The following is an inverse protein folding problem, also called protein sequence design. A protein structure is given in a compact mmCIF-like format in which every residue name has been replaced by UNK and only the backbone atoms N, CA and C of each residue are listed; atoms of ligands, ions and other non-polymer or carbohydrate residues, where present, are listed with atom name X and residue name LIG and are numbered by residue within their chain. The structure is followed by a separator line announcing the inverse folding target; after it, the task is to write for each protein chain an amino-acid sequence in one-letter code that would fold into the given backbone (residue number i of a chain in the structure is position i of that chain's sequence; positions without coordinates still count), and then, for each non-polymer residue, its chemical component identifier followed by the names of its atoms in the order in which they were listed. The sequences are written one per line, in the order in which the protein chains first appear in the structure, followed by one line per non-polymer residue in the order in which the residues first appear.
data_IF_193962013797
#
_entry.id   IF_193962013797
#
_cell.length_a   1.000
_cell.length_b   1.000
_cell.length_c   1.000
_cell.angle_alpha   90.00
_cell.angle_beta   90.00
_cell.angle_gamma   90.00
#
_symmetry.space_group_name_H-M   'P 1'
#
loop_
_entity.id
_entity.type
_entity.pdbx_description
1 polymer ?
#
# COMPACT_ATOMS: atom_id res chain seq x y z
N UNK A 1 1.68 -8.07 -2.22
CA UNK A 1 1.53 -7.01 -2.42
C UNK A 1 1.16 -6.73 -3.66
N UNK A 2 -0.04 -5.96 -4.21
CA UNK A 2 -0.89 -5.60 -5.27
C UNK A 2 -0.75 -3.85 -5.50
N UNK A 3 -0.13 -3.48 -6.76
CA UNK A 3 -0.16 -2.09 -6.78
C UNK A 3 -1.11 -1.83 -7.89
N UNK A 4 -2.60 -1.12 -7.04
CA UNK A 4 -3.79 -0.95 -7.27
C UNK A 4 -4.26 0.73 -7.48
N UNK A 5 -4.40 0.81 -8.42
CA UNK A 5 -5.06 2.35 -9.01
C UNK A 5 -6.34 2.34 -8.78
N UNK A 6 -7.42 1.17 -8.01
CA UNK A 6 -8.38 1.45 -7.73
C UNK A 6 -8.98 1.40 -6.30
N UNK A 7 -7.91 1.28 -5.75
CA UNK A 7 -7.72 1.99 -4.47
C UNK A 7 -7.16 2.63 -3.88
N UNK A 8 -7.98 3.86 -3.12
CA UNK A 8 -7.77 4.66 -2.34
C UNK A 8 -7.11 4.73 -1.32
N UNK A 9 -6.76 3.67 -0.54
CA UNK A 9 -5.73 3.63 0.63
C UNK A 9 -4.83 2.52 0.99
N UNK A 10 -3.61 2.46 1.59
CA UNK A 10 -3.10 1.23 1.08
C UNK A 10 -3.69 0.80 2.18
N UNK A 11 -4.01 -0.80 1.95
CA UNK A 11 -4.13 -2.10 2.72
C UNK A 11 -3.75 -2.97 2.93
N UNK A 12 -3.32 -3.74 4.33
CA UNK A 12 -2.89 -4.33 4.84
C UNK A 12 -3.66 -5.83 5.49
N UNK A 13 -3.52 -7.11 5.33
CA UNK A 13 -4.08 -8.13 5.95
C UNK A 13 -3.48 -8.15 7.00
N UNK A 14 -1.95 -8.41 7.26
CA UNK A 14 -1.09 -9.27 7.95
C UNK A 14 -0.47 -7.85 9.22
N UNK A 15 -1.24 -8.31 10.61
CA UNK A 15 -0.52 -7.34 11.68
C UNK A 15 1.08 -7.37 11.84
N UNK A 16 1.46 -8.50 11.73
CA UNK A 16 3.09 -8.40 11.90
C UNK A 16 3.85 -7.77 10.73
N UNK A 17 3.10 -6.87 9.78
CA UNK A 17 4.13 -5.96 8.69
C UNK A 17 3.78 -4.84 9.35
N UNK A 18 3.59 -4.25 10.45
CA UNK A 18 3.33 -3.19 11.09
C UNK A 18 4.03 -3.22 11.93
N UNK A 19 4.61 -1.46 12.04
CA UNK A 19 6.01 -1.21 12.98
C UNK A 19 5.49 -0.50 13.91
N UNK A 20 4.30 0.00 13.59
CA UNK A 20 2.97 0.83 14.63
C UNK A 20 1.73 0.17 14.28
N UNK A 21 0.53 0.28 15.11
CA UNK A 21 -0.49 0.15 14.41
C UNK A 21 -1.14 0.88 15.91
N UNK A 22 -2.59 1.49 15.60
CA UNK A 22 -3.05 2.30 16.27
C UNK A 22 -4.65 2.25 16.14
N UNK A 23 -5.98 2.03 16.85
CA UNK A 23 -6.74 2.31 16.75
C UNK A 23 -7.34 3.94 16.03
N UNK A 24 -8.24 3.66 15.10
CA UNK A 24 -8.41 4.94 14.40
C UNK A 24 -9.81 5.61 15.31
N UNK A 25 -10.21 7.09 15.22
CA UNK A 25 -10.64 7.67 15.90
C UNK A 25 -12.26 7.37 15.99
N UNK A 26 -12.40 6.95 14.21
CA UNK A 26 -13.88 6.68 13.12
C UNK A 26 -13.06 5.71 12.61
N UNK A 27 -14.34 4.68 12.59
CA UNK A 27 -13.67 3.14 11.67
C UNK A 27 -13.64 3.57 10.23
N UNK A 28 -13.26 3.26 9.57
CA UNK A 28 -13.03 3.71 7.82
C UNK A 28 -13.84 2.51 7.35
N UNK A 29 -14.94 3.25 6.45
CA UNK A 29 -15.68 1.85 5.66
C UNK A 29 -14.77 1.94 4.44
N UNK A 30 -14.77 0.65 3.80
CA UNK A 30 -13.82 0.24 2.36
C UNK A 30 -14.45 -0.41 1.29
N UNK A 31 -15.49 0.34 0.67
CA UNK A 31 -16.25 -0.70 -0.64
C UNK A 31 -15.22 -1.43 -1.07
N UNK A 32 -15.59 -2.68 -1.09
CA UNK A 32 -15.20 -3.60 -2.06
C UNK A 32 -15.52 -4.37 -3.23
N UNK A 33 -14.67 -4.56 -4.08
CA UNK A 33 -15.31 -4.80 -5.65
C UNK A 33 -16.91 -5.80 -5.96
N UNK A 34 -17.20 -6.20 -4.88
CA UNK A 34 -18.38 -7.08 -4.57
C UNK A 34 -19.33 -6.34 -4.62
N UNK A 35 -20.25 -6.58 -5.51
CA UNK A 35 -21.62 -5.54 -5.52
C UNK A 35 -22.35 -5.74 -3.51
N UNK A 36 -22.36 -4.43 -2.94
CA UNK A 36 -22.97 -4.45 -1.99
C UNK A 36 -21.93 -4.83 -0.79
N UNK A 37 -20.79 -5.07 -1.12
CA UNK A 37 -19.56 -5.90 0.45
C UNK A 37 -19.04 -4.24 0.96
N UNK A 38 -19.05 -4.24 2.42
CA UNK A 38 -17.66 -3.24 2.47
C UNK A 38 -17.23 -4.18 3.54
N UNK A 39 -15.83 -3.69 3.89
CA UNK A 39 -14.77 -4.04 4.94
C UNK A 39 -14.82 -2.69 6.11
N UNK A 40 -14.92 -2.97 7.35
CA UNK A 40 -14.43 -1.61 8.09
C UNK A 40 -12.92 -1.76 8.54
N UNK A 41 -12.21 -0.78 8.65
CA UNK A 41 -10.99 -0.73 9.27
C UNK A 41 -10.93 -0.24 10.56
N UNK A 42 -10.41 -0.40 11.54
CA UNK A 42 -10.25 0.10 12.76
C UNK A 42 -9.41 0.38 12.68
N UNK A 43 -8.15 0.14 11.98
CA UNK A 43 -6.43 0.47 12.74
C UNK A 43 -6.32 1.26 11.75
N UNK A 44 -5.48 2.08 11.98
CA UNK A 44 -4.03 2.31 10.78
C UNK A 44 -2.58 2.75 11.33
N UNK A 45 -1.43 2.73 10.15
CA UNK A 45 -0.48 2.74 10.85
C UNK A 45 0.73 2.54 9.88
N UNK A 46 1.85 1.68 10.16
CA UNK A 46 3.15 2.01 9.35
C UNK A 46 3.47 0.43 9.16
N UNK A 47 3.54 0.41 7.95
CA UNK A 47 4.18 -0.81 7.40
C UNK A 47 5.90 -0.79 6.97
N UNK A 48 6.79 -1.45 7.18
CA UNK A 48 8.41 -1.50 6.79
C UNK A 48 8.17 -2.61 5.89
N UNK A 49 8.67 -2.54 4.18
CA UNK A 49 9.19 -3.55 3.03
C UNK A 49 10.45 -3.58 2.66
N UNK A 50 11.16 -4.06 2.06
CA UNK A 50 12.27 -3.84 1.24
C UNK A 50 12.49 -4.67 -0.07
N UNK A 51 12.27 -3.31 -1.22
CA UNK A 51 12.13 -3.55 -2.30
C UNK A 51 14.09 -4.40 -2.81
N UNK A 52 13.72 -5.15 -3.75
CA UNK A 52 15.33 -5.75 -4.40
C UNK A 52 15.48 -4.59 -5.94
N UNK A 53 16.21 -3.73 -5.97
CA UNK A 53 16.24 -2.84 -7.38
C UNK A 53 17.34 -2.55 -7.78
N UNK A 54 17.93 -3.45 -8.90
CA UNK A 54 19.30 -2.99 -9.69
C UNK A 54 20.43 -3.56 -8.35
N UNK A 55 20.26 -4.92 -8.19
CA UNK A 55 20.74 -5.86 -7.09
C UNK A 55 21.09 -5.50 -5.71
N UNK A 56 20.06 -4.23 -5.17
CA UNK A 56 20.34 -3.16 -4.06
C UNK A 56 18.72 -3.97 -3.26
N UNK A 57 19.07 -3.74 -1.90
CA UNK A 57 18.22 -3.70 -0.79
C UNK A 57 17.76 -2.48 -0.69
N UNK A 58 16.24 -2.05 -0.72
CA UNK A 58 16.01 -0.34 -0.36
C UNK A 58 15.02 -0.85 0.66
N UNK A 59 15.39 0.06 1.40
CA UNK A 59 13.95 -0.59 2.73
C UNK A 59 13.14 0.85 2.08
N UNK A 60 11.56 0.33 2.42
CA UNK A 60 10.68 1.34 1.70
C UNK A 60 9.78 1.39 3.13
N UNK A 61 9.14 2.84 3.69
CA UNK A 61 8.55 2.46 4.71
C UNK A 61 7.04 3.74 3.92
N UNK A 62 5.95 2.44 4.10
CA UNK A 62 4.64 2.93 3.47
C UNK A 62 3.50 3.11 4.78
N UNK A 63 3.18 4.48 5.20
CA UNK A 63 2.82 4.96 6.05
C UNK A 63 1.55 5.17 5.42
N UNK A 64 0.37 5.56 6.89
CA UNK A 64 -1.71 5.56 6.79
C UNK A 64 -1.81 4.25 5.93
N UNK A 65 -1.29 2.90 6.77
CA UNK A 65 -1.90 1.94 5.99
C UNK A 65 -3.05 1.47 6.64
N UNK A 66 -3.92 1.16 6.16
CA UNK A 66 -5.56 0.63 6.87
C UNK A 66 -4.96 -0.87 7.15
N UNK A 67 -5.47 -1.10 8.43
CA UNK A 67 -5.51 -2.61 8.79
C UNK A 67 -6.85 -3.49 8.85
N UNK A 68 -6.99 -4.44 7.52
CA UNK A 68 -7.81 -5.33 7.12
C UNK A 68 -7.67 -6.72 7.00
N UNK A 69 -8.01 -7.71 8.33
CA UNK A 69 -7.17 -8.91 8.19
C UNK A 69 -8.22 -9.86 7.24
N UNK A 70 -9.80 -9.76 6.44
CA UNK A 70 -10.44 -10.26 5.65
C UNK A 70 -9.97 -9.85 4.13
N UNK A 71 -8.48 -9.32 4.01
CA UNK A 71 -8.40 -8.64 2.57
C UNK A 71 -7.98 -10.20 1.92
N UNK A 72 -7.78 -10.20 0.81
CA UNK A 72 -7.29 -11.20 -0.42
C UNK A 72 -5.84 -11.37 -0.12
N UNK A 73 -5.35 -10.15 -0.21
CA UNK A 73 -4.41 -9.57 -0.67
C UNK A 73 -3.83 -7.84 0.04
N UNK A 74 -2.77 -7.93 0.03
CA UNK A 74 -2.42 -6.23 0.74
C UNK A 74 -2.38 -5.60 -0.65
N UNK A 75 -3.05 -4.24 -0.67
CA UNK A 75 -2.50 -3.11 -2.00
C UNK A 75 -1.76 -2.27 -1.46
N UNK A 76 -1.27 -1.51 -2.42
CA UNK A 76 -0.93 -0.05 -2.56
C UNK A 76 -1.25 0.23 -3.72
N UNK A 77 -2.14 1.66 -2.60
CA UNK A 77 -2.69 2.69 -3.78
C UNK A 77 -1.90 3.08 -4.46
N UNK A 78 -2.13 3.00 -5.46
CA UNK A 78 -0.68 3.91 -6.90
C UNK A 78 -1.93 5.73 -6.52
N UNK A 79 -2.83 5.95 -6.56
CA UNK A 79 -3.46 7.41 -5.57
C UNK A 79 -2.36 7.97 -4.71
N UNK A 80 -2.40 7.20 -3.51
CA UNK A 80 -1.60 7.28 -2.34
C UNK A 80 -0.03 7.26 -2.32
N UNK A 81 0.73 6.61 -3.41
CA UNK A 81 1.80 6.68 -3.83
C UNK A 81 2.19 8.29 -4.59
N UNK A 82 1.50 8.49 -5.59
CA UNK A 82 1.43 9.96 -6.20
C UNK A 82 1.30 11.13 -5.39
N UNK A 83 -0.03 10.98 -4.48
CA UNK A 83 0.74 11.85 -3.35
C UNK A 83 1.17 12.61 -2.56
N UNK A 84 2.19 11.14 -2.18
CA UNK A 84 3.46 11.18 -1.45
C UNK A 84 4.83 12.30 -2.18
N UNK A 85 3.90 12.45 -3.71
CA UNK A 85 5.33 13.05 -4.51
C UNK A 85 5.91 12.04 -5.19
N UNK A 86 5.40 10.49 -5.11
CA UNK A 86 6.06 9.58 -6.16
C UNK A 86 5.49 9.42 -7.30
N UNK A 87 6.18 9.06 -8.09
CA UNK A 87 5.58 8.40 -9.78
C UNK A 87 5.65 7.17 -9.81
N UNK A 88 4.14 6.94 -10.67
CA UNK A 88 4.02 5.11 -10.75
C UNK A 88 4.41 5.03 -12.55
N UNK A 89 5.34 4.07 -12.70
CA UNK A 89 4.98 3.62 -14.31
C UNK A 89 5.07 2.44 -14.28
N UNK A 90 4.26 2.46 -15.34
CA UNK A 90 3.46 1.10 -16.14
C UNK A 90 3.97 1.02 -17.86
N UNK A 91 5.39 0.20 -17.17
CA UNK A 91 6.28 0.24 -19.23
C UNK A 91 6.82 -1.31 -18.96
N UNK A 92 7.06 -2.28 -20.28
CA UNK A 92 7.53 -3.14 -20.50
C UNK A 92 7.43 -4.76 -19.79
N UNK A 93 5.86 -4.72 -19.39
CA UNK A 93 5.49 -5.32 -18.37
C UNK A 93 5.66 -5.43 -16.89
N UNK A 94 6.56 -4.18 -16.24
CA UNK A 94 6.80 -3.90 -15.15
C UNK A 94 5.95 -3.02 -14.52
N UNK A 95 5.83 -3.14 -12.52
CA UNK A 95 5.49 -1.75 -12.03
C UNK A 95 6.64 -1.01 -11.83
N UNK A 96 6.80 0.17 -11.98
CA UNK A 96 8.43 0.94 -11.18
C UNK A 96 7.61 2.06 -10.54
N UNK A 97 8.14 2.55 -9.17
CA UNK A 97 8.00 3.54 -8.19
C UNK A 97 9.22 4.59 -8.81
N UNK A 98 9.09 5.67 -8.37
CA UNK A 98 10.25 6.74 -8.64
C UNK A 98 10.25 7.37 -7.19
N UNK A 99 11.31 8.11 -7.07
CA UNK A 99 11.36 9.01 -5.95
C UNK A 99 11.94 10.02 -6.60
N UNK A 100 11.84 11.04 -7.15
CA UNK A 100 12.25 11.70 -8.21
C UNK A 100 12.88 11.22 -9.45
N UNK A 101 14.40 10.86 -9.93
CA UNK A 101 14.70 10.50 -10.46
C UNK A 101 15.15 8.55 -10.26
N UNK A 102 15.36 8.47 -9.01
CA UNK A 102 15.52 7.32 -8.74
C UNK A 102 14.46 6.02 -8.27
N UNK A 103 14.67 5.02 -9.35
CA UNK A 103 14.35 3.24 -9.03
C UNK A 103 13.76 3.26 -7.72
N UNK A 104 12.61 3.29 -6.68
CA UNK A 104 13.27 2.75 -5.60
C UNK A 104 12.27 1.09 -5.35
N UNK A 105 11.31 0.48 -6.62
CA UNK A 105 10.75 -0.03 -6.20
C UNK A 105 10.42 -0.93 -7.86
N UNK A 106 10.33 -1.90 -8.68
CA UNK A 106 10.35 -2.60 -9.52
C UNK A 106 10.17 -4.27 -9.42
N UNK A 107 8.54 -4.17 -9.88
CA UNK A 107 7.53 -5.76 -9.71
C UNK A 107 7.32 -5.99 -11.33
#
# INVERSE_FOLDING_TARGET
WFLDSGASDHLARDKQLFTDLHRLSEPIEIAVAKNGQSVVAEHCGTVKMTAFVNGRSIECTVKNVLFTPHLRHNLLSVVRIEQAGMRVVFESGKAKIYRGNELIVCG
#
